data_IF_082270170574
#
_entry.id   IF_082270170574
#
_cell.length_a   1.000
_cell.length_b   1.000
_cell.length_c   1.000
_cell.angle_alpha   90.00
_cell.angle_beta   90.00
_cell.angle_gamma   90.00
#
_symmetry.space_group_name_H-M   'P 1'
#
loop_
_entity.id
_entity.type
_entity.pdbx_description
1 polymer ?
#
# COMPACT_ATOMS: atom_id res chain seq x y z
N UNK A 1 -28.97 50.31 -35.26
CA UNK A 1 -27.70 49.81 -34.94
C UNK A 1 -28.18 48.36 -34.27
N UNK A 2 -27.79 47.44 -34.91
CA UNK A 2 -27.45 46.10 -34.15
C UNK A 2 -26.70 45.10 -35.05
N UNK A 3 -25.53 45.20 -34.56
CA UNK A 3 -24.35 43.64 -33.97
C UNK A 3 -24.35 42.94 -35.32
N UNK A 4 -23.21 43.05 -35.33
CA UNK A 4 -22.02 41.88 -35.89
C UNK A 4 -21.73 40.85 -34.94
N UNK A 5 -22.76 40.05 -34.95
CA UNK A 5 -21.94 38.53 -34.27
C UNK A 5 -21.59 37.31 -35.76
N UNK A 6 -20.67 37.90 -36.18
CA UNK A 6 -19.59 37.02 -36.67
C UNK A 6 -19.53 35.77 -35.90
N UNK A 7 -20.42 34.42 -36.18
CA UNK A 7 -19.87 33.27 -35.18
C UNK A 7 -18.76 33.01 -35.71
N UNK A 8 -17.64 32.41 -34.74
CA UNK A 8 -16.58 31.91 -34.73
C UNK A 8 -17.15 30.41 -34.65
N UNK A 9 -17.79 29.65 -35.47
CA UNK A 9 -17.51 28.00 -35.28
C UNK A 9 -17.34 27.74 -36.72
N UNK A 10 -16.18 27.30 -36.95
CA UNK A 10 -15.75 26.21 -37.81
C UNK A 10 -14.30 25.81 -38.19
N UNK A 11 -14.18 24.62 -38.69
CA UNK A 11 -12.37 24.37 -39.04
C UNK A 11 -11.63 24.08 -37.87
N UNK A 12 -11.84 23.43 -36.72
CA UNK A 12 -11.19 22.73 -35.85
C UNK A 12 -10.20 21.63 -35.83
N UNK A 13 -11.14 20.59 -36.62
CA UNK A 13 -11.21 19.20 -37.06
C UNK A 13 -10.20 18.61 -37.55
N UNK A 14 -9.64 18.85 -38.85
CA UNK A 14 -8.88 18.81 -39.74
C UNK A 14 -6.99 19.26 -39.82
N UNK A 15 -7.43 19.91 -38.45
CA UNK A 15 -5.84 20.30 -38.02
C UNK A 15 -4.99 18.51 -37.56
N UNK A 16 -3.68 18.39 -38.12
CA UNK A 16 -3.27 17.30 -37.86
C UNK A 16 -2.99 17.41 -36.20
N UNK A 17 -3.31 16.65 -35.44
CA UNK A 17 -2.67 16.60 -33.92
C UNK A 17 -1.63 16.88 -33.89
N UNK A 18 -0.93 17.77 -33.38
CA UNK A 18 0.27 18.51 -32.88
C UNK A 18 1.01 17.52 -31.96
N UNK A 19 1.68 16.59 -32.10
CA UNK A 19 2.51 15.97 -30.86
C UNK A 19 3.70 15.96 -30.52
N UNK A 20 4.12 17.31 -31.22
CA UNK A 20 5.67 18.30 -31.32
C UNK A 20 6.08 18.58 -29.42
N UNK A 21 4.78 19.01 -29.24
CA UNK A 21 5.20 19.45 -27.41
C UNK A 21 4.81 18.18 -26.72
N UNK A 22 5.34 16.79 -27.15
CA UNK A 22 4.53 15.73 -26.27
C UNK A 22 6.29 15.58 -26.04
N UNK A 23 7.32 15.88 -25.31
CA UNK A 23 8.70 15.72 -24.94
C UNK A 23 8.89 14.86 -23.67
N UNK A 24 9.21 13.71 -23.89
CA UNK A 24 9.81 13.29 -22.21
C UNK A 24 10.64 13.49 -21.50
N UNK A 25 9.97 14.00 -20.34
CA UNK A 25 10.62 14.42 -19.06
C UNK A 25 11.94 13.51 -18.58
N UNK A 26 13.13 14.79 -18.68
CA UNK A 26 14.62 14.06 -18.24
C UNK A 26 14.66 13.81 -16.92
N UNK A 27 15.44 12.98 -16.78
CA UNK A 27 16.05 12.27 -15.65
C UNK A 27 16.17 13.33 -14.30
N UNK A 28 16.57 14.27 -14.78
CA UNK A 28 16.89 15.35 -13.83
C UNK A 28 15.70 16.41 -13.03
N UNK A 29 14.90 16.38 -14.11
CA UNK A 29 13.78 17.04 -14.11
C UNK A 29 12.62 16.06 -12.99
N UNK A 30 12.75 14.91 -13.22
CA UNK A 30 12.02 13.80 -12.23
C UNK A 30 12.48 13.74 -10.85
N UNK A 31 13.63 13.82 -10.84
CA UNK A 31 14.32 13.54 -9.63
C UNK A 31 14.86 15.19 -8.54
N UNK A 32 13.94 16.36 -9.14
CA UNK A 32 13.72 18.04 -8.74
C UNK A 32 12.70 17.22 -7.32
N UNK A 33 13.15 17.44 -5.94
CA UNK A 33 12.44 17.69 -4.75
C UNK A 33 11.65 18.23 -5.04
N UNK A 34 10.23 17.65 -5.14
CA UNK A 34 9.07 18.91 -5.77
C UNK A 34 8.87 19.86 -4.07
N UNK A 35 8.22 20.63 -3.98
CA UNK A 35 7.47 21.43 -2.68
C UNK A 35 6.48 20.72 -1.92
N UNK A 36 6.53 19.76 -0.87
CA UNK A 36 5.15 19.00 -0.64
C UNK A 36 4.10 20.15 0.07
N UNK A 37 4.53 21.22 0.54
CA UNK A 37 3.62 22.05 0.77
C UNK A 37 2.77 22.91 -0.08
N UNK A 38 3.52 23.41 -1.09
CA UNK A 38 3.17 23.78 -2.30
C UNK A 38 2.15 22.21 -3.27
N UNK A 39 2.49 21.07 -3.02
CA UNK A 39 0.95 20.65 -3.58
C UNK A 39 0.21 19.98 -2.80
N UNK A 40 0.35 19.97 -1.48
CA UNK A 40 -0.93 20.14 -0.24
C UNK A 40 -1.71 21.46 -0.61
N UNK A 41 -1.13 22.41 -0.90
CA UNK A 41 -2.15 23.56 -0.90
C UNK A 41 -3.18 23.56 -2.53
N UNK A 42 -2.09 23.08 -3.37
CA UNK A 42 -2.62 22.99 -4.77
C UNK A 42 -3.93 21.71 -4.54
N UNK A 43 -3.60 20.91 -4.11
CA UNK A 43 -4.62 19.71 -3.59
C UNK A 43 -5.95 20.08 -2.40
N UNK A 44 -5.33 21.22 -1.55
CA UNK A 44 -6.63 21.85 -0.57
C UNK A 44 -7.68 22.27 -1.66
N UNK A 45 -6.77 23.29 -2.50
CA UNK A 45 -7.71 24.69 -3.13
C UNK A 45 -8.90 23.73 -4.37
N UNK A 46 -8.12 22.50 -4.80
CA UNK A 46 -8.80 21.83 -5.56
C UNK A 46 -9.97 20.95 -4.70
N UNK A 47 -10.18 20.93 -3.53
CA UNK A 47 -11.19 20.52 -2.58
C UNK A 47 -10.89 18.99 -2.49
N UNK A 48 -9.17 18.04 -3.01
CA UNK A 48 -9.03 16.80 -2.79
C UNK A 48 -8.72 16.60 -0.97
N UNK A 49 -9.19 15.78 -0.75
CA UNK A 49 -9.42 15.65 0.88
C UNK A 49 -8.12 14.74 1.42
N UNK A 50 -7.32 15.39 2.41
CA UNK A 50 -5.86 14.74 2.49
C UNK A 50 -6.21 13.27 3.22
N UNK A 51 -5.48 12.15 3.34
CA UNK A 51 -5.74 10.89 3.41
C UNK A 51 -4.62 10.50 3.98
N UNK A 52 -4.00 12.01 4.72
CA UNK A 52 -2.22 11.73 5.21
C UNK A 52 -2.36 10.19 6.91
N UNK A 53 -1.89 9.29 6.54
CA UNK A 53 -1.99 8.40 8.05
C UNK A 53 -1.48 9.26 9.28
N UNK A 54 -2.44 9.69 9.94
CA UNK A 54 -2.38 10.36 11.36
C UNK A 54 -1.48 9.20 12.14
N UNK A 55 -0.20 9.24 11.98
CA UNK A 55 0.73 8.38 12.73
C UNK A 55 -0.03 8.62 14.22
N UNK A 56 -0.67 7.06 14.60
CA UNK A 56 -1.27 7.13 15.89
C UNK A 56 0.41 6.97 17.34
N UNK A 57 -0.04 8.41 18.32
CA UNK A 57 1.26 8.04 19.21
C UNK A 57 0.66 6.79 19.46
N UNK A 58 1.71 5.93 20.14
CA UNK A 58 1.86 4.90 21.02
C UNK A 58 1.36 5.28 22.30
N UNK A 59 0.24 5.33 22.45
CA UNK A 59 -0.42 5.36 23.87
C UNK A 59 -0.38 3.27 24.15
N UNK A 60 0.19 2.51 24.44
CA UNK A 60 0.22 1.25 25.18
C UNK A 60 -0.85 0.85 26.07
N UNK A 61 -1.41 -0.38 26.20
CA UNK A 61 -2.65 -0.42 26.62
C UNK A 61 -3.35 -0.58 28.17
N UNK A 62 -4.20 0.46 28.40
CA UNK A 62 -4.97 0.20 29.86
C UNK A 62 -6.20 -0.72 29.89
N UNK A 63 -6.00 -1.76 30.43
CA UNK A 63 -6.77 -2.41 30.97
C UNK A 63 -7.69 -2.27 32.08
N UNK A 64 -9.06 -2.61 31.51
CA UNK A 64 -10.63 -2.19 32.67
C UNK A 64 -10.55 -1.49 34.13
N UNK A 65 -11.10 -0.44 34.03
CA UNK A 65 -11.48 -0.36 35.44
C UNK A 65 -12.49 1.65 35.19
N UNK A 66 -13.67 1.32 35.74
CA UNK A 66 -14.77 2.08 36.18
C UNK A 66 -14.29 3.50 36.48
N UNK A 67 -14.45 4.67 36.26
CA UNK A 67 -13.79 6.51 36.91
C UNK A 67 -14.61 6.50 38.32
N UNK A 68 -14.30 6.13 39.43
CA UNK A 68 -14.91 7.12 40.98
C UNK A 68 -13.33 7.92 41.77
N UNK A 69 -13.23 9.26 41.38
CA UNK A 69 -13.22 9.90 43.18
C UNK A 69 -12.01 9.96 43.69
N UNK A 70 -11.32 11.48 43.64
CA UNK A 70 -10.59 11.47 45.11
C UNK A 70 -9.11 12.29 44.44
N UNK A 71 -8.80 13.60 44.70
CA UNK A 71 -8.10 14.59 45.28
C UNK A 71 -7.09 14.38 46.14
N UNK A 72 -5.80 15.03 45.78
CA UNK A 72 -4.54 14.77 46.65
C UNK A 72 -3.54 15.70 46.00
N UNK A 73 -2.96 16.40 46.75
CA UNK A 73 -1.62 17.09 45.76
C UNK A 73 -0.42 16.53 45.90
N UNK A 74 0.66 17.07 45.04
CA UNK A 74 2.56 17.16 45.80
C UNK A 74 3.05 16.00 45.79
N UNK A 75 4.31 15.77 44.67
CA UNK A 75 5.44 15.30 44.75
C UNK A 75 5.78 15.56 43.32
N UNK A 76 7.09 16.30 43.02
CA UNK A 76 8.06 15.76 42.11
C UNK A 76 8.73 14.88 42.36
N UNK A 77 9.87 14.24 41.92
CA UNK A 77 10.35 13.48 40.67
C UNK A 77 10.91 12.01 40.73
N UNK A 78 10.85 11.15 40.94
CA UNK A 78 11.63 9.83 40.53
C UNK A 78 12.26 10.04 39.91
N UNK A 79 13.70 9.70 39.89
CA UNK A 79 14.31 9.43 38.92
C UNK A 79 14.44 7.70 38.52
N UNK A 80 14.61 6.95 37.58
CA UNK A 80 14.93 6.17 37.14
C UNK A 80 15.09 6.21 35.33
N UNK A 81 16.33 6.83 35.10
CA UNK A 81 16.59 6.48 33.96
C UNK A 81 17.34 4.42 33.04
N UNK A 82 16.36 4.22 32.82
CA UNK A 82 16.72 2.66 32.65
C UNK A 82 17.37 2.94 31.02
N UNK A 83 18.83 2.86 30.67
CA UNK A 83 19.05 3.16 29.55
C UNK A 83 18.54 1.55 28.62
N UNK A 84 17.40 1.60 27.72
CA UNK A 84 17.37 0.33 26.91
C UNK A 84 18.62 -0.53 26.09
N UNK A 85 18.47 -1.56 26.86
CA UNK A 85 19.70 -2.23 26.29
C UNK A 85 19.33 -2.70 24.84
N UNK A 86 20.31 -2.75 23.94
CA UNK A 86 19.45 -2.90 22.73
C UNK A 86 19.08 -4.37 21.99
N UNK A 87 17.83 -4.44 21.87
CA UNK A 87 17.58 -5.70 22.33
C UNK A 87 17.79 -6.75 20.70
N UNK A 88 18.09 -7.50 20.10
CA UNK A 88 18.91 -8.50 19.06
C UNK A 88 18.27 -7.58 17.70
N UNK A 89 18.62 -8.45 16.97
CA UNK A 89 17.98 -8.22 15.48
C UNK A 89 17.05 -9.05 15.68
N UNK A 90 15.65 -8.60 15.27
CA UNK A 90 14.22 -9.81 15.39
C UNK A 90 14.79 -10.66 13.64
N UNK A 91 15.01 -11.50 13.82
CA UNK A 91 15.40 -12.89 12.91
C UNK A 91 14.23 -12.30 11.67
N UNK A 92 14.19 -12.27 10.49
CA UNK A 92 13.16 -12.19 9.70
C UNK A 92 12.78 -13.18 9.18
N UNK A 93 11.15 -13.54 9.94
CA UNK A 93 10.52 -14.06 10.45
C UNK A 93 9.57 -14.69 8.43
N UNK A 94 10.41 -14.12 7.41
CA UNK A 94 9.74 -14.02 6.10
C UNK A 94 10.43 -14.94 5.55
N UNK A 95 9.70 -16.26 5.36
CA UNK A 95 10.11 -17.38 3.88
C UNK A 95 10.30 -17.00 2.90
N UNK A 96 11.04 -16.74 2.66
CA UNK A 96 11.48 -16.10 0.84
C UNK A 96 11.37 -17.29 0.46
N UNK A 97 10.57 -17.68 -0.51
CA UNK A 97 10.23 -18.83 -0.82
C UNK A 97 10.49 -18.84 -2.22
N UNK A 98 10.87 -17.40 -3.70
CA UNK A 98 11.50 -17.47 -4.22
C UNK A 98 10.12 -17.37 -5.61
N UNK A 99 8.99 -17.78 -5.47
CA UNK A 99 8.11 -17.68 -5.79
C UNK A 99 7.32 -15.76 -6.03
N UNK A 100 7.66 -15.59 -7.08
CA UNK A 100 7.47 -14.36 -7.63
C UNK A 100 6.99 -14.58 -9.52
N UNK A 101 6.47 -15.60 -10.16
CA UNK A 101 5.62 -15.26 -11.21
C UNK A 101 4.56 -15.48 -10.38
N UNK A 102 3.46 -14.78 -11.32
CA UNK A 102 1.78 -15.39 -11.27
C UNK A 102 1.57 -16.08 -12.02
N UNK A 103 0.93 -17.26 -11.87
CA UNK A 103 0.52 -18.17 -12.56
C UNK A 103 -1.27 -18.51 -12.57
N UNK A 104 -1.79 -17.34 -13.64
CA UNK A 104 -3.46 -17.20 -13.19
C UNK A 104 -3.82 -18.47 -14.18
N UNK A 105 -4.74 -19.18 -13.11
CA UNK A 105 -5.80 -20.50 -13.38
C UNK A 105 -7.22 -20.45 -13.12
N UNK A 106 -8.04 -21.01 -13.60
CA UNK A 106 -9.22 -21.29 -13.30
C UNK A 106 -9.95 -22.48 -13.13
N UNK A 107 -10.26 -22.98 -11.99
CA UNK A 107 -10.62 -24.69 -11.68
C UNK A 107 -12.13 -24.57 -10.91
N UNK A 108 -12.71 -25.49 -11.22
CA UNK A 108 -13.91 -25.99 -10.82
C UNK A 108 -13.89 -25.84 -9.65
N UNK A 109 -14.82 -25.03 -8.58
CA UNK A 109 -15.06 -25.15 -7.11
C UNK A 109 -14.71 -26.36 -6.69
N UNK A 110 -15.46 -27.30 -6.54
CA UNK A 110 -14.78 -28.45 -6.01
C UNK A 110 -12.85 -29.42 -6.36
N UNK A 111 -12.39 -28.81 -7.19
CA UNK A 111 -11.22 -28.91 -7.31
C UNK A 111 -10.18 -27.68 -6.25
N UNK A 112 -11.10 -26.29 -6.35
CA UNK A 112 -10.20 -25.65 -5.23
C UNK A 112 -10.70 -25.78 -3.94
N UNK A 113 -11.62 -26.81 -3.30
CA UNK A 113 -11.69 -27.26 -2.41
C UNK A 113 -11.07 -28.59 -1.71
N UNK A 114 -10.91 -29.03 -2.46
CA UNK A 114 -9.87 -30.59 -2.76
C UNK A 114 -8.57 -29.66 -2.31
N UNK A 115 -7.82 -29.04 -3.29
CA UNK A 115 -6.62 -28.33 -2.65
C UNK A 115 -6.41 -28.01 -1.67
N UNK A 116 -7.48 -26.83 -1.40
CA UNK A 116 -7.55 -26.24 0.13
C UNK A 116 -6.94 -27.24 1.12
N UNK A 117 -7.85 -28.24 1.13
CA UNK A 117 -8.25 -29.47 2.12
C UNK A 117 -6.53 -30.21 2.09
N UNK A 118 -6.54 -29.94 0.85
CA UNK A 118 -5.26 -31.02 0.60
C UNK A 118 -3.74 -29.94 1.32
N UNK A 119 -3.57 -28.76 0.86
CA UNK A 119 -2.59 -27.58 1.64
C UNK A 119 -2.82 -27.89 3.42
N UNK A 120 -4.21 -27.30 3.90
CA UNK A 120 -4.45 -27.50 5.30
C UNK A 120 -4.19 -28.92 6.01
N UNK A 121 -3.89 -30.29 5.64
CA UNK A 121 -4.03 -31.54 6.18
C UNK A 121 -2.36 -31.79 6.15
N UNK A 122 -1.48 -30.81 5.06
CA UNK A 122 0.02 -30.78 5.11
C UNK A 122 0.46 -29.57 6.21
N UNK A 123 -0.76 -28.77 5.99
CA UNK A 123 0.18 -27.22 6.60
C UNK A 123 1.37 -26.24 5.82
N UNK A 124 1.02 -26.64 4.29
CA UNK A 124 1.86 -26.03 2.92
C UNK A 124 0.94 -24.43 2.75
N UNK A 125 1.67 -23.93 2.10
CA UNK A 125 0.94 -22.44 1.48
C UNK A 125 0.35 -22.80 -0.12
N UNK A 126 -0.47 -22.30 -0.63
CA UNK A 126 -0.70 -22.61 -1.58
C UNK A 126 -0.09 -22.87 -2.51
N UNK A 127 1.01 -21.81 -2.49
CA UNK A 127 2.75 -21.38 -3.79
C UNK A 127 3.62 -23.65 -3.79
N UNK A 128 3.39 -23.75 -2.63
CA UNK A 128 4.16 -24.82 -1.53
C UNK A 128 3.48 -25.82 -2.32
N UNK A 129 2.16 -26.22 -2.19
CA UNK A 129 1.23 -27.00 -2.23
C UNK A 129 1.47 -27.64 -3.79
N UNK A 130 1.16 -26.23 -4.24
CA UNK A 130 1.46 -26.59 -5.99
C UNK A 130 2.57 -26.79 -6.22
N UNK A 131 4.05 -26.70 -5.69
CA UNK A 131 5.58 -27.48 -6.27
C UNK A 131 5.23 -28.90 -5.66
N UNK A 132 4.76 -28.98 -4.72
CA UNK A 132 4.54 -30.60 -4.45
C UNK A 132 3.26 -31.88 -5.66
N UNK A 133 2.27 -30.66 -5.50
CA UNK A 133 1.24 -31.52 -7.25
C UNK A 133 2.24 -31.62 -8.19
N UNK A 134 3.03 -30.60 -8.86
CA UNK A 134 3.62 -30.73 -10.20
C UNK A 134 4.82 -31.73 -9.81
N UNK A 135 5.51 -32.26 -8.46
CA UNK A 135 6.32 -32.86 -8.61
C UNK A 135 5.58 -34.56 -8.36
N UNK A 136 4.60 -34.44 -7.78
CA UNK A 136 3.74 -35.73 -7.64
C UNK A 136 3.55 -36.32 -9.13
N UNK A 137 3.00 -35.46 -10.04
CA UNK A 137 2.87 -35.41 -11.44
C UNK A 137 3.79 -35.82 -12.23
N UNK A 138 5.18 -35.18 -12.03
CA UNK A 138 6.10 -35.46 -12.72
C UNK A 138 6.67 -37.12 -12.03
N UNK A 139 6.27 -37.73 -10.97
CA UNK A 139 6.89 -39.23 -10.66
C UNK A 139 5.74 -40.18 -11.35
N UNK A 140 4.31 -39.70 -11.69
CA UNK A 140 3.51 -40.06 -12.23
C UNK A 140 4.25 -41.10 -14.10
N UNK A 141 4.59 -39.80 -14.43
CA UNK A 141 4.79 -39.44 -16.11
C UNK A 141 6.26 -40.45 -16.10
N UNK A 142 6.90 -41.02 -15.40
CA UNK A 142 8.30 -41.43 -15.43
C UNK A 142 7.47 -42.92 -15.57
#
# INVERSE_FOLDING_TARGET
MAEDTKGQGGDDLDQPLNLSGFAPKTADELNTPLDADAIRAAAEAASFASRQPVKPAATAPASLAVPEAAKGQGAEPAQAVATPQPAPPRQPRRRTTGRNQQFNIKATAETIDRFIALADKHGWVYGEAFEHAVAALEMQDR
#
